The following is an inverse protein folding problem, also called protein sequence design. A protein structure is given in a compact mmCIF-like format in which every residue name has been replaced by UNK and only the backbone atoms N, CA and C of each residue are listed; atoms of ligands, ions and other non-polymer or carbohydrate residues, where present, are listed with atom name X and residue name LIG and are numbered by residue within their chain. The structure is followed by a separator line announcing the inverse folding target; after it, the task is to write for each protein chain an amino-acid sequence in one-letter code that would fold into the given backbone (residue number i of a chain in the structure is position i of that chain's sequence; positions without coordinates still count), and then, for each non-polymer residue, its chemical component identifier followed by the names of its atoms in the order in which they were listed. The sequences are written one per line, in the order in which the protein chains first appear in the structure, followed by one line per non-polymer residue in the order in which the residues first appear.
data_IF_173781206776
#
_entry.id   IF_173781206776
#
_cell.length_a   1.000
_cell.length_b   1.000
_cell.length_c   1.000
_cell.angle_alpha   90.00
_cell.angle_beta   90.00
_cell.angle_gamma   90.00
#
_symmetry.space_group_name_H-M   'P 1'
#
loop_
_entity.id
_entity.type
_entity.pdbx_description
1 polymer ?
#
# COMPACT_ATOMS: atom_id res chain seq x y z
N UNK A 1 4.46 -22.49 6.57
CA UNK A 1 4.00 -22.21 8.16
C UNK A 1 2.71 -22.69 8.49
N UNK A 2 2.43 -23.48 8.92
CA UNK A 2 1.26 -24.15 9.06
C UNK A 2 0.37 -22.57 10.17
N UNK A 3 -0.79 -22.54 9.54
CA UNK A 3 -1.66 -21.07 9.99
C UNK A 3 -2.93 -22.03 11.55
N UNK A 4 -2.31 -21.21 12.15
CA UNK A 4 -3.54 -21.60 13.62
C UNK A 4 -4.78 -22.01 13.25
N UNK A 5 -6.06 -22.80 13.52
CA UNK A 5 -7.40 -22.57 12.93
C UNK A 5 -8.44 -21.39 13.17
N UNK A 6 -7.48 -21.03 14.26
CA UNK A 6 -8.07 -19.90 15.10
C UNK A 6 -7.65 -18.27 14.48
N UNK A 7 -6.75 -18.31 13.45
CA UNK A 7 -5.58 -17.15 13.32
C UNK A 7 -6.38 -16.15 12.50
N UNK A 8 -7.58 -15.27 13.48
CA UNK A 8 -8.22 -13.79 12.67
C UNK A 8 -6.96 -12.62 13.05
N UNK A 9 -6.75 -12.23 12.14
CA UNK A 9 -5.84 -10.58 11.97
C UNK A 9 -6.76 -9.45 11.60
N UNK A 10 -6.60 -8.95 12.62
CA UNK A 10 -7.23 -7.15 12.23
C UNK A 10 -6.31 -6.37 11.46
N UNK A 11 -7.01 -5.75 10.45
CA UNK A 11 -5.90 -5.00 9.66
C UNK A 11 -6.87 -3.89 9.51
N UNK A 12 -6.81 -2.34 10.01
CA UNK A 12 -7.68 -1.51 9.85
C UNK A 12 -8.85 -1.65 10.51
N UNK A 13 -10.16 -1.76 9.52
CA UNK A 13 -11.15 -2.08 9.91
C UNK A 13 -11.77 -3.49 9.49
N UNK A 14 -11.47 -4.41 9.31
CA UNK A 14 -11.67 -5.45 8.75
C UNK A 14 -10.82 -6.71 9.42
N UNK A 15 -11.66 -7.50 9.92
CA UNK A 15 -11.27 -9.04 9.98
C UNK A 15 -10.91 -9.93 9.05
N UNK A 16 -9.71 -10.50 9.31
CA UNK A 16 -9.44 -11.37 8.10
C UNK A 16 -9.20 -12.51 8.87
N UNK A 17 -9.52 -13.88 8.41
CA UNK A 17 -9.74 -15.14 8.68
C UNK A 17 -8.58 -15.53 8.07
N UNK A 18 -7.38 -15.97 8.39
CA UNK A 18 -5.57 -16.19 7.70
C UNK A 18 -6.38 -17.80 7.11
N UNK A 19 -6.97 -18.55 7.95
CA UNK A 19 -6.77 -20.20 6.76
C UNK A 19 -8.07 -19.94 6.36
N UNK A 20 -9.19 -19.27 5.94
CA UNK A 20 -9.91 -19.37 5.02
C UNK A 20 -9.70 -18.50 3.93
N UNK A 21 -8.44 -17.52 4.24
CA UNK A 21 -8.06 -16.65 2.79
C UNK A 21 -6.95 -16.90 2.28
N UNK A 22 -5.75 -17.78 3.10
CA UNK A 22 -4.49 -18.17 2.28
C UNK A 22 -4.22 -19.43 2.74
N UNK A 23 -4.90 -20.29 4.30
CA UNK A 23 -4.23 -21.38 3.95
C UNK A 23 -2.79 -21.10 4.91
N UNK A 24 -2.05 -22.51 4.46
CA UNK A 24 -0.51 -22.60 5.06
C UNK A 24 0.65 -21.49 4.31
N UNK A 25 0.98 -20.67 4.52
CA UNK A 25 2.31 -20.12 3.97
C UNK A 25 3.39 -20.40 3.52
N UNK A 26 3.96 -20.66 2.25
CA UNK A 26 5.38 -20.99 1.30
C UNK A 26 5.89 -19.43 2.16
N UNK A 27 7.35 -19.82 3.02
CA UNK A 27 8.29 -18.88 3.85
C UNK A 27 9.45 -18.91 2.99
N UNK A 28 9.61 -19.99 2.39
CA UNK A 28 10.68 -20.37 1.35
C UNK A 28 10.54 -20.78 -0.14
N UNK A 29 10.77 -20.84 -0.59
CA UNK A 29 10.36 -21.00 -2.09
C UNK A 29 11.28 -22.27 -2.89
N UNK A 30 10.85 -22.75 -3.93
CA UNK A 30 12.02 -23.87 -4.37
C UNK A 30 12.80 -23.59 -4.87
N UNK A 31 12.91 -22.31 -5.43
CA UNK A 31 13.86 -21.63 -6.48
C UNK A 31 15.20 -20.83 -5.35
N UNK A 32 14.99 -21.17 -4.13
CA UNK A 32 16.15 -20.75 -2.76
C UNK A 32 15.79 -18.83 -2.59
N UNK A 33 14.43 -18.68 -2.68
CA UNK A 33 14.32 -17.53 -2.53
C UNK A 33 13.13 -17.49 -1.40
N UNK A 34 13.67 -15.76 -0.61
CA UNK A 34 12.83 -15.94 0.67
C UNK A 34 10.78 -15.59 -0.41
N UNK A 35 9.98 -15.83 0.08
CA UNK A 35 8.38 -15.88 0.11
C UNK A 35 8.24 -13.71 -0.02
N UNK A 36 7.43 -13.22 -0.76
CA UNK A 36 7.29 -11.87 -0.40
C UNK A 36 7.09 -11.40 1.27
N UNK A 37 5.68 -12.74 1.53
CA UNK A 37 5.60 -12.37 3.01
C UNK A 37 6.50 -12.52 3.89
N UNK A 38 7.80 -13.14 3.44
CA UNK A 38 8.75 -13.11 4.57
C UNK A 38 9.93 -11.91 4.38
N UNK A 39 10.32 -11.78 2.94
CA UNK A 39 10.89 -10.50 2.92
C UNK A 39 10.56 -9.34 3.04
N UNK A 40 9.25 -9.07 2.53
CA UNK A 40 9.10 -7.89 2.92
C UNK A 40 8.17 -7.58 4.65
N UNK A 41 8.22 -8.67 5.18
CA UNK A 41 8.09 -8.29 7.11
C UNK A 41 9.41 -8.11 7.41
N UNK A 42 10.76 -8.96 6.73
CA UNK A 42 12.10 -8.95 7.21
C UNK A 42 12.61 -7.26 7.23
N UNK A 43 12.50 -7.20 6.08
CA UNK A 43 13.04 -5.05 5.42
C UNK A 43 12.08 -4.38 6.42
N UNK A 44 11.30 -4.49 6.86
CA UNK A 44 10.18 -3.28 7.45
C UNK A 44 10.87 -3.94 8.85
N UNK A 45 10.60 -4.65 9.58
CA UNK A 45 10.96 -4.80 10.84
C UNK A 45 12.45 -4.41 11.29
N UNK A 46 13.41 -4.94 10.55
CA UNK A 46 14.77 -4.59 11.12
C UNK A 46 15.38 -2.94 10.11
N UNK A 47 14.08 -2.43 9.68
CA UNK A 47 14.44 -0.92 9.22
C UNK A 47 13.50 0.11 10.32
N UNK A 48 12.75 -0.36 11.28
CA UNK A 48 12.16 0.03 12.11
C UNK A 48 11.07 1.06 11.79
N UNK A 49 10.39 0.36 10.42
CA UNK A 49 9.51 1.38 9.74
C UNK A 49 8.35 1.03 10.88
N UNK A 50 7.52 2.10 10.78
CA UNK A 50 6.92 2.94 11.66
C UNK A 50 5.32 2.82 10.86
N UNK A 51 5.35 3.34 9.53
CA UNK A 51 3.63 4.19 9.00
C UNK A 51 4.14 3.11 7.51
N UNK A 52 3.03 2.94 7.22
CA UNK A 52 3.65 1.66 5.69
C UNK A 52 2.41 1.99 5.30
N UNK A 53 2.60 3.00 4.04
CA UNK A 53 1.37 2.99 2.78
C UNK A 53 1.42 2.20 1.92
N UNK A 54 0.77 1.64 1.51
CA UNK A 54 0.51 0.77 0.25
C UNK A 54 -0.69 0.46 -0.25
N UNK A 55 -1.13 0.14 -1.83
CA UNK A 55 -2.26 -0.39 -2.27
C UNK A 55 -3.11 -1.34 -1.33
N UNK A 56 -4.23 -0.79 -1.45
CA UNK A 56 -5.40 -1.82 -1.15
C UNK A 56 -5.64 -3.41 -1.47
N UNK A 57 -4.86 -3.78 -2.62
CA UNK A 57 -4.76 -4.71 -2.90
C UNK A 57 -4.00 -6.38 -2.06
N UNK A 58 -2.88 -4.94 -1.54
CA UNK A 58 -2.12 -5.61 0.04
C UNK A 58 -2.70 -6.12 1.12
N UNK A 59 -3.34 -5.69 1.57
CA UNK A 59 -4.44 -5.49 2.45
C UNK A 59 -4.19 -7.02 3.58
N UNK A 60 -4.65 -7.99 2.42
CA UNK A 60 -4.65 -9.35 2.91
C UNK A 60 -3.49 -10.05 3.14
N UNK A 61 -2.35 -9.35 2.34
CA UNK A 61 -0.76 -9.54 2.61
C UNK A 61 -0.58 -8.82 3.99
N UNK A 62 -0.89 -7.75 4.16
CA UNK A 62 -0.42 -7.06 5.89
C UNK A 62 -1.25 -8.24 6.64
N UNK A 63 -2.62 -8.78 6.36
CA UNK A 63 -3.07 -10.02 7.39
C UNK A 63 -1.86 -10.86 7.82
N UNK A 64 -1.42 -11.78 6.57
CA UNK A 64 -0.72 -13.09 7.06
C UNK A 64 0.94 -12.21 7.19
N UNK A 65 1.11 -10.94 7.05
CA UNK A 65 2.91 -10.49 7.52
C UNK A 65 2.78 -10.41 9.19
N UNK A 66 1.47 -9.55 9.74
CA UNK A 66 1.04 -9.28 11.19
C UNK A 66 1.12 -10.73 11.89
N UNK A 67 0.72 -11.73 11.12
CA UNK A 67 0.95 -13.01 12.29
C UNK A 67 2.09 -13.64 11.91
N UNK A 68 2.73 -13.51 10.65
CA UNK A 68 4.11 -14.45 11.06
C UNK A 68 5.28 -13.26 11.58
N UNK A 69 5.09 -12.10 12.34
CA UNK A 69 5.68 -11.31 12.74
C UNK A 69 5.05 -11.42 13.78
N UNK A 70 4.29 -11.83 14.42
CA UNK A 70 3.62 -12.51 15.65
C UNK A 70 4.55 -13.93 16.07
N UNK A 71 4.36 -14.68 14.98
CA UNK A 71 5.29 -16.16 15.02
C UNK A 71 6.53 -16.03 15.31
N UNK A 72 7.27 -14.75 14.86
CA UNK A 72 8.52 -14.61 15.45
C UNK A 72 9.19 -13.72 16.19
N UNK A 73 8.15 -13.42 16.81
CA UNK A 73 8.27 -12.19 18.15
C UNK A 73 8.42 -11.08 17.90
N UNK A 74 8.15 -10.09 16.43
CA UNK A 74 8.57 -9.08 15.99
C UNK A 74 7.46 -8.23 16.56
N UNK A 75 7.52 -6.86 16.80
CA UNK A 75 7.14 -6.13 17.65
C UNK A 75 6.96 -4.89 16.59
N UNK A 76 7.94 -4.15 16.28
CA UNK A 76 7.97 -3.38 15.65
C UNK A 76 6.98 -3.17 14.28
N UNK A 77 6.82 -3.98 13.42
CA UNK A 77 5.51 -4.25 12.17
C UNK A 77 4.31 -4.08 12.71
N UNK A 78 3.88 -5.10 13.82
CA UNK A 78 2.92 -5.16 14.10
C UNK A 78 2.04 -3.90 14.67
N UNK A 79 3.23 -3.19 14.97
CA UNK A 79 3.18 -2.37 16.00
C UNK A 79 2.88 -0.55 14.53
N UNK A 80 3.26 -0.75 13.66
CA UNK A 80 3.08 0.53 12.59
C UNK A 80 1.78 0.48 12.59
N UNK A 81 1.48 1.43 11.79
CA UNK A 81 0.33 2.58 11.45
C UNK A 81 0.57 1.70 9.57
N UNK A 82 -0.70 1.23 9.27
CA UNK A 82 -1.23 0.76 7.75
C UNK A 82 -2.19 2.33 7.32
N UNK A 83 -1.69 2.26 6.23
CA UNK A 83 -2.36 2.85 5.15
C UNK A 83 -3.00 2.26 4.13
N UNK A 84 -4.01 1.67 3.53
CA UNK A 84 -3.83 0.98 2.37
C UNK A 84 -4.87 2.04 1.39
N UNK A 85 -3.91 2.37 0.52
CA UNK A 85 -5.02 3.69 -0.31
C UNK A 85 -5.36 2.92 -1.54
N UNK A 86 -6.64 3.65 -2.14
CA UNK A 86 -7.19 3.03 -3.17
C UNK A 86 -6.41 3.33 -4.38
N UNK A 87 -6.93 1.19 -4.96
CA UNK A 87 -5.99 1.23 -6.71
C UNK A 87 -5.97 2.67 -7.66
N UNK A 88 -5.54 2.97 -8.53
CA UNK A 88 -5.58 3.87 -9.99
C UNK A 88 -5.92 2.86 -10.98
N UNK A 89 -7.10 3.81 -11.28
CA UNK A 89 -7.87 3.25 -12.28
C UNK A 89 -7.32 3.71 -13.59
N UNK A 90 -7.28 2.84 -14.72
CA UNK A 90 -7.44 4.01 -16.11
C UNK A 90 -8.88 4.11 -16.08
N UNK A 91 -8.95 5.01 -17.37
CA UNK A 91 -10.26 5.81 -17.62
C UNK A 91 -11.42 5.00 -17.75
N UNK A 92 -11.05 3.86 -18.57
CA UNK A 92 -12.03 2.66 -18.71
C UNK A 92 -12.49 2.08 -17.29
N UNK A 93 -11.77 2.26 -16.07
CA UNK A 93 -12.10 1.66 -14.90
C UNK A 93 -11.59 0.45 -14.47
N UNK A 94 -10.72 0.09 -15.00
CA UNK A 94 -9.86 -1.20 -15.02
C UNK A 94 -8.57 -0.90 -13.89
N UNK A 95 -7.90 -1.69 -13.55
CA UNK A 95 -7.11 -1.19 -12.36
C UNK A 95 -5.53 -1.19 -13.71
N UNK A 96 -5.05 -0.22 -13.53
CA UNK A 96 -4.04 0.18 -14.32
C UNK A 96 -2.54 -0.86 -13.75
N UNK A 97 -2.14 -1.89 -14.39
CA UNK A 97 -0.92 -2.38 -13.77
C UNK A 97 0.01 -2.84 -15.00
N UNK A 98 1.47 -2.79 -14.29
CA UNK A 98 2.17 -2.92 -15.37
C UNK A 98 2.48 -4.41 -16.03
N UNK A 99 1.86 -5.09 -15.79
CA UNK A 99 2.01 -5.88 -16.22
C UNK A 99 0.60 -6.02 -17.42
N UNK A 100 -0.52 -5.23 -17.29
CA UNK A 100 -1.70 -4.89 -18.12
C UNK A 100 -1.13 -4.09 -19.48
N UNK A 101 -0.11 -3.50 -19.61
CA UNK A 101 0.52 -2.78 -20.81
C UNK A 101 0.39 -1.01 -19.74
N UNK A 102 -0.19 -0.93 -18.83
CA UNK A 102 -0.41 0.37 -17.98
C UNK A 102 1.24 0.86 -18.58
N UNK A 103 1.27 1.93 -19.24
CA UNK A 103 2.61 3.13 -19.40
C UNK A 103 3.47 2.99 -18.32
N UNK A 104 4.57 2.44 -18.24
CA UNK A 104 5.79 3.11 -17.62
C UNK A 104 5.95 4.19 -17.82
N UNK A 105 6.52 4.43 -16.28
CA UNK A 105 6.64 6.04 -16.28
C UNK A 105 7.92 6.44 -17.78
N UNK A 106 8.49 5.41 -18.12
CA UNK A 106 9.46 5.43 -19.01
C UNK A 106 8.72 5.81 -20.29
N UNK A 107 7.58 5.31 -20.93
CA UNK A 107 6.53 5.10 -21.68
C UNK A 107 5.84 6.16 -21.79
N UNK A 108 5.35 6.55 -20.35
CA UNK A 108 5.03 7.64 -20.58
C UNK A 108 5.54 9.34 -20.95
N UNK A 109 6.93 9.43 -20.19
CA UNK A 109 7.52 10.45 -20.73
C UNK A 109 8.10 10.54 -22.38
N UNK A 110 7.72 9.10 -23.07
CA UNK A 110 8.25 8.78 -24.37
C UNK A 110 7.27 9.54 -25.48
N UNK A 111 5.84 9.38 -25.01
CA UNK A 111 4.32 9.94 -25.59
C UNK A 111 4.41 11.02 -25.19
N UNK A 112 5.53 11.85 -24.65
CA UNK A 112 5.48 13.10 -24.69
C UNK A 112 4.82 13.81 -23.06
N UNK A 113 4.27 12.67 -22.49
CA UNK A 113 4.28 12.82 -21.05
C UNK A 113 4.81 14.18 -20.30
N UNK A 114 4.03 15.01 -19.41
CA UNK A 114 5.00 15.90 -18.46
C UNK A 114 4.91 15.42 -17.07
N UNK A 115 6.31 15.69 -16.44
CA UNK A 115 6.61 15.93 -14.98
C UNK A 115 5.10 16.52 -14.33
N UNK A 116 4.87 17.87 -14.87
CA UNK A 116 3.10 18.02 -14.27
C UNK A 116 2.17 17.81 -14.39
N UNK A 117 2.32 16.91 -15.97
CA UNK A 117 1.04 15.97 -15.97
C UNK A 117 0.83 14.77 -15.02
N UNK A 118 1.97 14.44 -14.74
CA UNK A 118 2.01 13.45 -13.72
C UNK A 118 1.42 13.86 -12.05
N UNK A 119 1.74 15.26 -12.17
CA UNK A 119 1.90 16.04 -11.00
C UNK A 119 0.00 16.11 -10.68
N UNK A 120 -0.68 16.38 -12.08
CA UNK A 120 -1.92 17.14 -12.02
C UNK A 120 -2.74 15.36 -11.47
N UNK A 121 -2.48 14.70 -12.42
CA UNK A 121 -3.15 12.94 -12.22
C UNK A 121 -3.25 12.51 -11.25
N UNK A 122 -1.79 12.59 -10.07
CA UNK A 122 -1.39 12.37 -8.59
C UNK A 122 -2.85 13.27 -7.51
N UNK A 123 -2.85 14.19 -8.24
CA UNK A 123 -3.52 14.74 -7.27
C UNK A 123 -5.13 14.74 -7.65
N UNK A 124 -5.42 14.92 -8.70
CA UNK A 124 -6.75 13.81 -9.39
C UNK A 124 -6.97 12.76 -8.46
N UNK A 125 -6.10 11.68 -7.98
CA UNK A 125 -6.68 10.77 -7.76
C UNK A 125 -7.06 10.52 -6.20
N UNK A 126 -5.67 11.63 -5.82
CA UNK A 126 -6.02 11.46 -4.35
C UNK A 126 -7.61 13.05 -3.75
N UNK A 127 -8.11 13.08 -4.85
CA UNK A 127 -9.17 14.02 -4.50
C UNK A 127 -9.13 15.46 -4.35
N UNK A 128 -7.59 16.02 -4.63
CA UNK A 128 -7.04 17.04 -4.57
C UNK A 128 -7.28 18.22 -5.48
N UNK A 129 -7.49 19.49 -5.44
CA UNK A 129 -7.69 20.30 -6.52
C UNK A 129 -6.55 20.39 -7.03
N UNK A 130 -6.23 20.82 -8.56
CA UNK A 130 -4.91 20.45 -9.23
C UNK A 130 -4.72 21.56 -10.22
N UNK A 131 -5.82 22.57 -10.49
CA UNK A 131 -5.23 23.74 -11.62
C UNK A 131 -4.51 24.22 -11.56
N UNK A 132 -3.33 24.23 -10.09
CA UNK A 132 -2.52 25.15 -10.19
C UNK A 132 -0.86 24.58 -9.53
N UNK A 133 -1.43 22.98 -9.79
CA UNK A 133 -0.09 22.19 -9.05
C UNK A 133 0.82 21.65 -10.18
N UNK A 134 2.44 22.38 -9.83
CA UNK A 134 3.40 22.50 -11.10
C UNK A 134 4.73 21.80 -10.65
N UNK A 135 4.61 21.10 -9.58
CA UNK A 135 5.57 20.75 -8.90
C UNK A 135 5.41 19.53 -7.60
N UNK A 136 6.16 18.84 -7.20
CA UNK A 136 5.61 17.78 -5.93
C UNK A 136 5.54 18.32 -5.17
N UNK A 137 6.23 19.47 -4.91
CA UNK A 137 5.99 20.09 -3.49
C UNK A 137 4.69 21.06 -3.33
N UNK A 138 4.27 21.15 -4.51
CA UNK A 138 3.06 22.27 -4.56
C UNK A 138 1.91 20.84 -4.13
N UNK A 139 2.10 19.63 -4.87
CA UNK A 139 1.01 19.04 -4.64
C UNK A 139 1.25 18.48 -2.73
N UNK A 140 2.58 18.16 -2.41
CA UNK A 140 3.02 17.80 -0.85
C UNK A 140 1.98 18.99 0.04
N UNK A 141 2.36 20.37 -0.48
CA UNK A 141 1.40 21.11 0.35
C UNK A 141 -0.03 21.23 0.42
N UNK A 142 -0.26 20.64 -0.72
CA UNK A 142 -1.59 20.72 -1.17
C UNK A 142 -2.27 19.49 0.04
N UNK A 143 -1.57 18.09 -0.14
CA UNK A 143 -1.75 17.06 0.65
C UNK A 143 -2.51 17.61 2.02
N UNK A 144 -0.88 18.14 2.46
CA UNK A 144 -1.08 18.84 4.11
C UNK A 144 -2.17 19.42 4.22
N UNK A 145 -2.71 20.78 3.03
CA UNK A 145 -3.70 21.20 3.81
C UNK A 145 -4.70 20.68 3.97
N UNK A 146 -5.32 19.81 3.18
CA UNK A 146 -6.03 18.96 2.85
C UNK A 146 -6.80 17.61 4.07
N UNK A 147 -5.44 17.41 4.38
CA UNK A 147 -5.50 16.28 5.63
C UNK A 147 -6.06 17.44 7.18
N UNK A 148 -5.38 18.43 6.91
CA UNK A 148 -5.96 19.21 8.19
C UNK A 148 -7.43 19.77 7.93
N UNK A 149 -8.10 19.96 7.04
CA UNK A 149 -9.41 20.45 6.53
C UNK A 149 -10.35 19.42 6.93
N UNK A 150 -9.68 18.14 7.30
CA UNK A 150 -10.38 16.93 7.35
C UNK A 150 -10.30 16.46 8.70
N UNK A 151 -9.56 16.81 9.66
CA UNK A 151 -8.99 16.95 10.79
C UNK A 151 -10.05 17.73 11.89
N UNK A 152 -10.47 19.07 11.47
CA UNK A 152 -11.50 20.09 11.81
C UNK A 152 -12.22 19.74 11.25
N UNK A 153 -13.24 18.90 10.59
CA UNK A 153 -14.67 18.48 10.44
C UNK A 153 -14.33 17.40 10.67
N UNK A 154 -13.85 16.29 11.87
CA UNK A 154 -14.30 15.35 12.21
C UNK A 154 -14.32 15.64 13.98
N UNK A 155 -14.20 16.79 14.25
CA UNK A 155 -13.93 17.13 15.65
C UNK A 155 -15.44 17.88 16.19
N UNK A 156 -16.69 17.95 14.84
CA UNK A 156 -17.68 18.59 15.05
C UNK A 156 -19.17 17.75 14.89
#
# INVERSE_FOLDING_TARGET
LRVNNDACIQVNNQHIDLVNTFGDFVLWRKDDQPSYHLASLVEDEDGCINFIVRGRDLLFSTAAQIYLARCFGFSSFPACRFIHHGLVLADNGQKLSKSRGAYALKDLRESGGSFVGAVKKAARVLGIKHNGLLTAQDLKQAIMINDKDKELKSDG
#
